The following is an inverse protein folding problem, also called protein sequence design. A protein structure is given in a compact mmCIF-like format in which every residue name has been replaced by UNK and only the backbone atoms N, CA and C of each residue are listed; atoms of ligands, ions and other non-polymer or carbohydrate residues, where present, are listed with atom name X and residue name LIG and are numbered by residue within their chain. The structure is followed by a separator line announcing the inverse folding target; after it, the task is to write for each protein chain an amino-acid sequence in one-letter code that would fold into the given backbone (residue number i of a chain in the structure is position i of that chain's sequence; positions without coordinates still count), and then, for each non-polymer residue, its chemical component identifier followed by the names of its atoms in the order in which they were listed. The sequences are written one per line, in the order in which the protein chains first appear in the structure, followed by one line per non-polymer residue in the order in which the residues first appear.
data_IF_110089247276
#
_entry.id   IF_110089247276
#
_cell.length_a   1.000
_cell.length_b   1.000
_cell.length_c   1.000
_cell.angle_alpha   90.00
_cell.angle_beta   90.00
_cell.angle_gamma   90.00
#
_symmetry.space_group_name_H-M   'P 1'
#
loop_
_entity.id
_entity.type
_entity.pdbx_description
1 polymer ?
#
# COMPACT_ATOMS: atom_id res chain seq x y z
N UNK A 1 11.29 6.39 13.41
CA UNK A 1 11.13 7.45 12.60
C UNK A 1 11.86 8.86 12.95
N UNK A 2 12.13 9.01 11.91
CA UNK A 2 13.45 10.23 12.56
C UNK A 2 12.95 11.39 11.89
N UNK A 3 11.70 11.62 12.06
CA UNK A 3 10.65 13.21 11.99
C UNK A 3 10.90 13.91 10.61
N UNK A 4 11.27 12.73 9.77
CA UNK A 4 10.86 13.17 8.28
C UNK A 4 9.54 13.24 7.98
N UNK A 5 10.17 15.17 6.85
CA UNK A 5 8.12 14.84 5.93
C UNK A 5 8.56 14.30 4.84
N UNK A 6 8.02 13.82 3.98
CA UNK A 6 8.19 13.09 2.64
C UNK A 6 6.78 13.99 1.93
N UNK A 7 6.94 15.21 1.07
CA UNK A 7 5.73 15.61 0.29
C UNK A 7 4.76 15.04 -0.47
N UNK A 8 4.25 14.96 -0.40
CA UNK A 8 3.36 13.72 -1.04
C UNK A 8 2.90 14.50 -2.11
N UNK A 9 2.93 13.94 -4.03
CA UNK A 9 1.81 13.84 -5.32
C UNK A 9 0.43 13.32 -5.04
N UNK A 10 -0.72 14.74 -4.74
CA UNK A 10 -1.62 14.67 -5.04
C UNK A 10 -2.16 14.79 -6.83
N UNK A 11 -2.94 13.75 -6.73
CA UNK A 11 -3.89 13.71 -8.18
C UNK A 11 -4.44 14.96 -8.29
N UNK A 12 -5.32 14.86 -9.41
CA UNK A 12 -6.38 16.21 -9.90
C UNK A 12 -7.41 16.07 -8.95
N UNK A 13 -7.87 15.20 -8.32
CA UNK A 13 -8.89 14.63 -7.19
C UNK A 13 -8.87 15.52 -5.57
N UNK A 14 -7.67 15.89 -5.43
CA UNK A 14 -6.42 16.49 -4.05
C UNK A 14 -6.34 14.70 -3.07
N UNK A 15 -6.52 13.76 -3.53
CA UNK A 15 -7.22 12.59 -2.85
C UNK A 15 -5.33 11.85 -2.68
N UNK A 16 -4.93 11.83 -1.36
CA UNK A 16 -3.98 11.15 -1.14
C UNK A 16 -3.75 9.80 -2.13
N UNK A 17 -2.63 9.07 -1.98
CA UNK A 17 -2.58 8.02 -1.99
C UNK A 17 -3.17 6.65 -1.37
N UNK A 18 -3.13 5.95 -2.51
CA UNK A 18 -4.37 4.65 -1.35
C UNK A 18 -3.10 3.95 -0.29
N UNK A 19 -1.96 4.06 -0.32
CA UNK A 19 -0.54 3.21 -0.26
C UNK A 19 0.95 4.67 0.20
N UNK A 20 1.36 4.20 1.46
CA UNK A 20 2.30 4.43 1.29
C UNK A 20 3.66 4.03 1.84
N UNK A 21 4.99 4.17 1.69
CA UNK A 21 5.86 3.06 1.94
C UNK A 21 7.12 4.23 2.44
N UNK A 22 7.49 3.77 3.55
CA UNK A 22 8.24 4.16 4.63
C UNK A 22 9.18 3.29 4.55
N UNK A 23 10.50 3.59 3.68
CA UNK A 23 11.74 3.08 4.22
C UNK A 23 12.01 3.61 5.48
N UNK A 24 12.69 2.72 6.55
CA UNK A 24 13.25 2.78 7.84
C UNK A 24 14.59 2.83 8.27
N UNK A 25 15.67 3.67 8.42
CA UNK A 25 16.61 2.44 8.34
C UNK A 25 16.66 1.64 9.59
N UNK A 26 17.75 0.57 9.10
CA UNK A 26 17.89 -0.48 10.72
C UNK A 26 18.48 0.03 11.39
N UNK A 27 19.08 -0.37 12.69
CA UNK A 27 19.75 -0.21 13.55
C UNK A 27 21.04 -0.12 13.26
N UNK A 28 22.09 0.76 13.36
CA UNK A 28 23.27 0.86 12.75
C UNK A 28 23.61 0.52 11.17
N UNK A 29 22.85 1.00 10.81
CA UNK A 29 22.76 0.85 9.53
C UNK A 29 22.53 -0.28 8.52
N UNK A 30 21.65 -1.08 9.04
CA UNK A 30 20.97 -2.39 8.24
C UNK A 30 20.32 -2.23 7.71
N UNK A 31 20.00 -3.26 6.86
CA UNK A 31 19.21 -3.27 5.81
C UNK A 31 17.46 -2.69 6.19
N UNK A 32 16.76 -1.13 5.33
CA UNK A 32 15.92 -0.80 5.59
C UNK A 32 14.68 -1.36 5.93
N UNK A 33 14.11 -1.15 6.71
CA UNK A 33 12.49 -2.19 7.14
C UNK A 33 11.74 -1.07 6.20
N UNK A 34 10.54 -1.53 5.59
CA UNK A 34 9.68 -0.81 4.84
C UNK A 34 8.60 -0.97 5.62
N UNK A 35 8.35 0.48 6.37
CA UNK A 35 6.71 0.46 6.67
C UNK A 35 5.39 0.82 5.78
N UNK A 36 4.39 0.29 6.06
CA UNK A 36 3.11 0.82 4.62
C UNK A 36 2.16 0.79 5.54
N UNK A 37 1.45 2.17 5.10
CA UNK A 37 0.46 2.90 5.77
C UNK A 37 -0.62 3.23 4.75
N UNK A 38 -2.07 2.50 4.72
CA UNK A 38 -2.81 2.56 4.12
C UNK A 38 -4.27 4.14 4.42
N UNK A 39 -4.34 4.72 3.16
CA UNK A 39 -5.57 5.40 3.55
C UNK A 39 -6.63 4.70 3.32
N UNK A 40 -7.07 5.39 5.06
CA UNK A 40 -8.70 5.02 5.32
C UNK A 40 -9.42 5.73 5.36
N UNK A 41 -11.02 6.39 5.13
CA UNK A 41 -11.71 7.00 4.73
C UNK A 41 -12.34 6.86 6.42
N UNK A 42 -12.57 8.23 7.42
CA UNK A 42 -13.12 9.02 8.57
C UNK A 42 -14.49 8.83 8.12
N UNK A 43 -15.33 7.78 8.81
CA UNK A 43 -16.44 7.44 8.40
C UNK A 43 -17.02 8.66 9.69
N UNK A 44 -18.22 9.13 9.56
CA UNK A 44 -19.09 9.60 11.21
C UNK A 44 -20.05 8.71 11.43
N UNK A 45 -19.89 8.60 12.80
CA UNK A 45 -20.66 7.19 12.90
C UNK A 45 -22.46 7.58 12.78
N UNK A 46 -22.75 8.68 11.82
CA UNK A 46 -24.53 8.79 11.97
C UNK A 46 -24.93 8.00 10.79
N UNK A 47 -26.78 7.35 10.99
CA UNK A 47 -27.03 6.40 9.75
C UNK A 47 -27.31 6.96 8.34
N UNK A 48 -26.74 8.45 8.26
CA UNK A 48 -26.95 9.27 6.96
C UNK A 48 -25.16 9.92 6.84
N UNK A 49 -24.46 9.01 7.57
CA UNK A 49 -22.95 9.41 6.81
C UNK A 49 -22.35 8.75 5.73
N UNK A 50 -23.29 9.10 4.43
CA UNK A 50 -22.50 8.00 3.27
C UNK A 50 -21.23 9.18 2.81
N UNK A 51 -21.12 9.95 3.27
CA UNK A 51 -19.35 10.68 3.07
C UNK A 51 -18.44 10.79 3.96
N UNK A 52 -17.19 10.04 3.79
CA UNK A 52 -16.08 10.38 4.48
C UNK A 52 -16.54 11.89 4.78
N UNK A 53 -16.11 11.99 6.12
CA UNK A 53 -15.68 13.16 6.66
C UNK A 53 -13.79 13.84 7.11
N UNK A 54 -13.00 12.85 5.76
CA UNK A 54 -11.87 13.16 6.02
C UNK A 54 -11.14 11.53 5.49
N UNK A 55 -9.52 11.89 5.62
CA UNK A 55 -9.20 10.63 5.18
C UNK A 55 -7.51 10.47 6.56
N UNK A 56 -7.12 8.94 7.24
CA UNK A 56 -6.45 9.17 7.94
C UNK A 56 -5.39 7.72 6.62
N UNK A 57 -4.26 7.82 7.66
CA UNK A 57 -3.07 6.57 7.26
C UNK A 57 -3.09 6.02 8.39
N UNK A 58 -2.98 4.52 7.83
CA UNK A 58 -3.18 3.25 9.34
C UNK A 58 -2.28 2.57 8.85
N UNK A 59 -1.21 2.32 9.49
CA UNK A 59 -0.28 1.24 9.61
C UNK A 59 -0.36 -0.03 9.58
N UNK A 60 0.21 -0.54 8.23
CA UNK A 60 -0.06 -1.83 7.97
C UNK A 60 1.12 -2.99 7.94
N UNK A 61 0.91 -3.55 9.14
CA UNK A 61 2.74 -4.30 9.54
C UNK A 61 2.46 -5.36 8.21
N UNK A 62 1.54 -6.15 7.58
CA UNK A 62 1.53 -7.07 6.58
C UNK A 62 2.03 -6.61 5.42
N UNK A 63 1.76 -5.44 5.28
CA UNK A 63 2.91 -4.64 3.90
C UNK A 63 1.53 -4.54 2.89
N UNK A 64 1.89 -3.70 2.13
CA UNK A 64 1.33 -3.43 0.89
C UNK A 64 0.76 -5.10 -0.38
N UNK A 65 -0.66 -5.29 -0.15
CA UNK A 65 -0.76 -6.16 -1.37
C UNK A 65 -0.27 -6.06 -2.60
N UNK A 66 0.62 -6.98 -3.26
CA UNK A 66 0.76 -6.62 -4.67
C UNK A 66 -0.15 -7.14 -5.69
N UNK A 67 -1.27 -6.51 -5.95
CA UNK A 67 -1.92 -7.14 -6.83
C UNK A 67 -1.51 -7.36 -8.21
N UNK A 68 -1.36 -8.32 -8.95
CA UNK A 68 -1.11 -8.34 -10.43
C UNK A 68 -2.81 -7.73 -11.03
N UNK A 69 -1.84 -6.95 -12.15
CA UNK A 69 -3.06 -6.29 -13.01
C UNK A 69 -3.92 -7.27 -13.89
N UNK A 70 -5.35 -7.83 -13.50
CA UNK A 70 -5.88 -8.58 -14.49
C UNK A 70 -6.12 -8.01 -15.63
N UNK A 71 -5.30 -7.71 -16.83
CA UNK A 71 -5.70 -6.61 -18.00
C UNK A 71 -6.22 -7.87 -18.82
N UNK A 72 -7.35 -7.70 -20.00
CA UNK A 72 -7.32 -8.58 -20.59
C UNK A 72 -6.82 -9.06 -21.44
N UNK A 73 -5.76 -8.82 -22.01
CA UNK A 73 -4.28 -9.30 -22.36
C UNK A 73 -3.20 -9.32 -21.88
N UNK A 74 -3.43 -9.88 -20.89
CA UNK A 74 -2.65 -10.24 -19.73
C UNK A 74 -2.34 -11.52 -20.10
N UNK A 75 -0.93 -12.43 -20.61
CA UNK A 75 -1.09 -13.98 -20.91
C UNK A 75 -0.97 -14.60 -19.93
N UNK A 76 -1.71 -15.77 -19.48
CA UNK A 76 -2.06 -16.53 -18.71
C UNK A 76 -0.46 -17.21 -18.24
N UNK A 77 -0.11 -17.27 -17.01
CA UNK A 77 1.34 -17.34 -16.64
C UNK A 77 1.59 -18.93 -16.52
N UNK A 78 2.86 -19.58 -17.49
CA UNK A 78 2.98 -20.39 -17.25
C UNK A 78 3.58 -21.10 -16.15
N UNK A 79 2.74 -22.00 -15.35
CA UNK A 79 2.93 -22.55 -14.56
C UNK A 79 3.76 -23.63 -14.84
N UNK A 80 5.42 -23.54 -13.96
CA UNK A 80 6.21 -24.36 -14.52
C UNK A 80 6.25 -26.04 -14.20
N UNK A 81 5.70 -26.47 -15.25
CA UNK A 81 5.34 -27.78 -15.60
C UNK A 81 7.21 -28.54 -16.29
N UNK A 82 7.74 -29.24 -15.53
CA UNK A 82 9.22 -29.89 -15.59
C UNK A 82 9.44 -30.57 -14.44
N UNK A 83 10.31 -31.03 -13.92
CA UNK A 83 10.48 -32.42 -14.14
C UNK A 83 10.47 -33.25 -12.87
N UNK A 84 9.61 -34.56 -13.41
CA UNK A 84 9.81 -35.85 -12.61
C UNK A 84 10.94 -36.62 -13.48
N UNK A 85 11.79 -37.18 -12.30
CA UNK A 85 12.28 -38.12 -12.65
C UNK A 85 13.60 -38.06 -11.50
N UNK A 86 13.15 -39.40 -10.30
CA UNK A 86 13.82 -40.58 -10.46
C UNK A 86 14.95 -40.96 -9.62
#
# INVERSE_FOLDING_TARGET
MDGRVLPVLLGPTGRPPKYYEIPVPGPAGGRPVIHVYRLEAVTGGGRWSVLPRGWRYVYQPEGRQRRTPRWPWSRPGTGAGGTGER
#
